data_IF_662032678654
#
_entry.id   IF_662032678654
#
_cell.length_a   1.000
_cell.length_b   1.000
_cell.length_c   1.000
_cell.angle_alpha   90.00
_cell.angle_beta   90.00
_cell.angle_gamma   90.00
#
_symmetry.space_group_name_H-M   'P 1'
#
loop_
_entity.id
_entity.type
_entity.pdbx_description
1 polymer ?
#
# COMPACT_ATOMS: atom_id res chain seq x y z
N UNK A 1 -2.49 -10.93 -6.05
CA UNK A 1 -1.95 -11.96 -5.42
C UNK A 1 -3.10 -11.34 -3.80
N UNK A 2 -3.91 -11.55 -3.20
CA UNK A 2 -4.70 -11.22 -2.34
C UNK A 2 -3.84 -11.33 -1.08
N UNK A 3 -4.18 -10.57 0.15
CA UNK A 3 -3.57 -10.18 0.79
C UNK A 3 -3.97 -11.68 2.25
N UNK A 4 -4.09 -13.02 1.62
CA UNK A 4 -4.56 -14.02 2.60
C UNK A 4 -3.15 -14.07 3.96
N UNK A 5 -2.37 -13.65 3.61
CA UNK A 5 -0.84 -14.09 4.81
C UNK A 5 -1.89 -13.60 6.16
N UNK A 6 -2.26 -12.48 5.97
CA UNK A 6 -3.25 -11.82 7.14
C UNK A 6 -4.41 -12.59 8.11
N UNK A 7 -5.40 -13.26 6.87
CA UNK A 7 -6.34 -13.51 7.66
C UNK A 7 -5.98 -14.91 8.21
N UNK A 8 -5.00 -15.56 7.57
CA UNK A 8 -4.48 -17.13 7.95
C UNK A 8 -4.44 -16.69 9.47
N UNK A 9 -2.68 -15.85 9.03
CA UNK A 9 -2.39 -15.45 10.89
C UNK A 9 -3.48 -14.94 11.87
N UNK A 10 -4.25 -14.40 11.65
CA UNK A 10 -5.56 -13.74 12.40
C UNK A 10 -6.43 -15.12 12.33
N UNK A 11 -6.69 -15.83 12.17
CA UNK A 11 -7.52 -16.74 12.11
C UNK A 11 -6.37 -18.14 13.18
N UNK A 12 -5.52 -18.17 12.74
CA UNK A 12 -4.80 -18.95 13.70
C UNK A 12 -4.49 -18.56 15.22
N UNK A 13 -4.49 -17.30 15.19
CA UNK A 13 -4.88 -16.27 16.60
C UNK A 13 -6.55 -16.60 17.44
N UNK A 14 -6.97 -17.00 16.62
CA UNK A 14 -8.78 -17.01 16.80
C UNK A 14 -9.17 -18.56 17.42
N UNK A 15 -8.44 -19.16 16.52
CA UNK A 15 -8.27 -20.53 17.05
C UNK A 15 -7.71 -20.84 18.26
N UNK A 16 -6.29 -20.38 18.20
CA UNK A 16 -5.94 -20.27 19.63
C UNK A 16 -6.35 -19.81 21.09
N UNK A 17 -7.25 -18.93 20.68
CA UNK A 17 -8.02 -18.22 21.67
C UNK A 17 -8.85 -18.64 22.00
N UNK A 18 -9.34 -19.13 21.30
CA UNK A 18 -11.01 -20.45 21.14
C UNK A 18 -10.71 -21.97 22.04
N UNK A 19 -9.70 -22.15 21.88
CA UNK A 19 -9.08 -23.14 22.82
C UNK A 19 -8.25 -23.01 23.86
N UNK A 20 -7.85 -21.92 24.24
CA UNK A 20 -7.54 -21.23 25.65
C UNK A 20 -8.81 -21.36 26.10
N UNK A 21 -9.95 -20.51 25.85
CA UNK A 21 -10.96 -20.72 26.35
C UNK A 21 -11.84 -21.98 26.68
N UNK A 22 -11.54 -22.68 25.87
CA UNK A 22 -11.99 -24.10 25.68
C UNK A 22 -11.27 -24.78 27.44
N UNK A 23 -10.13 -24.25 27.73
CA UNK A 23 -9.29 -24.55 28.83
C UNK A 23 -9.51 -23.81 29.76
N UNK A 24 -10.16 -22.86 29.72
CA UNK A 24 -10.26 -21.92 30.67
C UNK A 24 -9.02 -21.06 31.71
N UNK A 25 -8.20 -21.06 30.40
CA UNK A 25 -7.04 -21.08 30.80
C UNK A 25 -7.01 -19.18 30.55
N UNK A 26 -7.04 -18.42 31.32
CA UNK A 26 -7.38 -17.10 31.08
C UNK A 26 -6.01 -16.36 31.37
N UNK A 27 -4.82 -16.50 31.68
CA UNK A 27 -3.56 -15.80 31.36
C UNK A 27 -3.21 -16.05 29.49
N UNK A 28 -3.58 -17.30 29.20
CA UNK A 28 -2.84 -17.18 27.74
C UNK A 28 -3.82 -16.81 27.02
N UNK A 29 -5.27 -16.58 27.33
CA UNK A 29 -6.50 -16.25 26.47
C UNK A 29 -5.71 -14.35 26.85
N UNK A 30 -4.99 -13.69 27.65
CA UNK A 30 -4.67 -12.66 27.88
C UNK A 30 -3.46 -12.31 26.75
N UNK A 31 -2.64 -13.23 26.66
CA UNK A 31 -1.60 -13.16 26.23
C UNK A 31 -1.83 -13.53 24.77
N UNK A 32 -2.96 -14.12 24.10
CA UNK A 32 -2.83 -14.36 22.74
C UNK A 32 -3.38 -12.76 22.21
N UNK A 33 -4.35 -12.47 23.05
CA UNK A 33 -4.83 -10.91 22.90
C UNK A 33 -4.23 -9.96 22.40
N UNK A 34 -2.46 -9.88 23.25
CA UNK A 34 -1.89 -8.82 23.40
C UNK A 34 -1.25 -8.91 22.46
N UNK A 35 -0.52 -10.22 21.78
CA UNK A 35 0.23 -10.62 20.52
C UNK A 35 -0.89 -10.35 19.49
N UNK A 36 -1.86 -10.34 19.45
CA UNK A 36 -3.14 -10.46 18.25
C UNK A 36 -3.09 -8.53 17.84
N UNK A 37 -3.40 -8.21 19.21
CA UNK A 37 -3.20 -6.47 19.45
C UNK A 37 -2.05 -5.94 18.60
N UNK A 38 -0.90 -6.27 19.00
CA UNK A 38 0.28 -5.88 18.38
C UNK A 38 0.33 -6.26 17.07
N UNK A 39 0.11 -7.26 16.39
CA UNK A 39 0.42 -7.93 14.99
C UNK A 39 -0.36 -6.65 14.19
N UNK A 40 -2.02 -6.60 14.80
CA UNK A 40 -2.85 -5.67 14.16
C UNK A 40 -2.28 -4.35 14.03
N UNK A 41 -1.41 -3.85 14.92
CA UNK A 41 -0.82 -2.19 15.17
C UNK A 41 0.46 -2.19 13.71
N UNK A 42 1.29 -3.34 14.27
CA UNK A 42 2.63 -3.62 13.27
C UNK A 42 1.79 -3.45 11.58
N UNK A 43 0.82 -4.70 11.51
CA UNK A 43 -0.24 -4.59 10.22
C UNK A 43 -0.49 -3.53 9.78
N UNK A 44 -1.10 -2.54 10.62
CA UNK A 44 -1.72 -0.96 10.31
C UNK A 44 -0.17 -0.26 9.68
N UNK A 45 0.55 -0.28 10.67
CA UNK A 45 1.51 0.77 10.86
C UNK A 45 2.64 0.41 9.09
N UNK A 46 2.58 -0.58 8.92
CA UNK A 46 3.51 -1.34 7.81
C UNK A 46 2.44 -0.97 6.34
N UNK A 47 1.26 -0.89 6.23
CA UNK A 47 -0.03 -0.58 5.21
C UNK A 47 0.09 1.11 5.30
N UNK A 48 0.10 1.80 6.13
CA UNK A 48 0.06 3.17 6.24
C UNK A 48 1.15 3.67 5.36
N UNK A 49 2.64 3.22 5.84
CA UNK A 49 4.30 3.23 5.12
C UNK A 49 4.01 3.13 3.87
N UNK A 50 3.31 2.33 3.54
CA UNK A 50 3.64 1.73 1.94
C UNK A 50 2.00 2.81 0.87
N UNK A 51 1.25 3.27 1.99
CA UNK A 51 0.37 4.04 1.22
C UNK A 51 1.66 5.62 0.89
N UNK A 52 1.88 5.95 1.82
CA UNK A 52 2.72 6.91 2.12
C UNK A 52 3.71 7.02 1.25
N UNK A 53 4.92 5.87 0.84
CA UNK A 53 5.82 5.78 -0.29
C UNK A 53 5.09 5.65 -1.45
N UNK A 54 3.98 5.10 -2.03
CA UNK A 54 3.49 5.13 -3.22
C UNK A 54 3.00 6.73 -3.29
N UNK A 55 2.58 7.49 -2.48
CA UNK A 55 2.19 8.84 -2.70
C UNK A 55 3.24 9.44 -2.94
N UNK A 56 4.49 9.41 -2.47
CA UNK A 56 5.83 10.02 -2.29
C UNK A 56 6.12 9.84 -4.33
N UNK A 57 6.18 8.00 -4.57
CA UNK A 57 6.70 7.95 -5.94
C UNK A 57 5.73 8.81 -6.90
N UNK A 58 4.38 8.14 -6.65
CA UNK A 58 3.64 9.10 -7.87
C UNK A 58 3.76 10.78 -7.97
N UNK A 59 4.03 11.40 -6.59
CA UNK A 59 4.18 13.02 -6.86
C UNK A 59 6.20 13.18 -7.44
N UNK A 60 6.58 11.95 -7.19
CA UNK A 60 8.06 12.51 -8.43
C UNK A 60 7.78 12.41 -9.65
N UNK A 61 6.86 11.15 -9.87
CA UNK A 61 6.24 10.77 -11.49
C UNK A 61 5.78 12.22 -12.18
N UNK A 62 4.62 12.94 -11.38
CA UNK A 62 3.89 13.78 -11.45
C UNK A 62 5.41 15.67 -11.74
N UNK A 63 6.04 15.18 -10.63
CA UNK A 63 7.12 16.66 -10.90
C UNK A 63 7.87 16.60 -12.20
N UNK A 64 8.20 15.31 -12.48
CA UNK A 64 9.00 14.60 -13.80
C UNK A 64 8.41 15.42 -14.43
N UNK A 65 7.20 14.83 -15.13
CA UNK A 65 6.13 15.08 -16.22
C UNK A 65 6.40 16.90 -16.60
N UNK A 66 5.69 17.36 -14.97
CA UNK A 66 5.71 19.01 -15.56
C UNK A 66 7.41 19.54 -15.77
N UNK A 67 8.07 18.97 -15.18
CA UNK A 67 9.24 19.74 -15.78
C UNK A 67 9.51 19.28 -17.11
N UNK A 68 9.58 18.03 -17.92
CA UNK A 68 9.39 17.61 -18.73
C UNK A 68 8.58 18.72 -20.04
N UNK A 69 7.00 18.56 -19.35
CA UNK A 69 6.76 20.05 -20.02
C UNK A 69 6.90 21.69 -20.61
N UNK A 70 7.96 21.83 -18.88
CA UNK A 70 7.88 23.42 -18.50
C UNK A 70 9.19 23.17 -19.75
N UNK A 71 10.17 22.25 -19.99
CA UNK A 71 11.31 21.95 -21.17
C UNK A 71 10.92 22.49 -22.35
N UNK A 72 9.99 21.87 -22.82
CA UNK A 72 9.07 21.59 -23.97
C UNK A 72 8.77 23.25 -24.25
N UNK A 73 7.92 23.82 -23.29
CA UNK A 73 7.22 24.83 -23.67
C UNK A 73 8.43 26.29 -23.43
N UNK A 74 9.21 25.83 -22.27
CA UNK A 74 10.25 27.39 -22.71
C UNK A 74 11.83 27.59 -23.69
N UNK A 75 11.60 25.98 -23.65
CA UNK A 75 13.16 26.16 -24.88
C UNK A 75 12.73 25.99 -26.42
N UNK A 76 11.59 25.98 -26.77
CA UNK A 76 10.86 25.89 -28.14
C UNK A 76 11.75 23.88 -28.62
N UNK A 77 11.73 23.23 -27.53
CA UNK A 77 13.11 21.70 -27.74
C UNK A 77 11.60 20.95 -28.61
N UNK A 78 12.00 20.89 -29.80
CA UNK A 78 11.53 20.12 -30.82
C UNK A 78 10.67 18.97 -29.77
N UNK A 79 9.91 18.00 -30.31
CA UNK A 79 9.07 17.04 -29.39
C UNK A 79 9.79 15.43 -30.23
N UNK A 80 11.21 15.29 -29.52
CA UNK A 80 11.96 14.48 -30.44
C UNK A 80 11.33 13.28 -29.55
N UNK A 81 11.80 11.95 -30.63
CA UNK A 81 11.28 10.32 -30.14
C UNK A 81 11.77 10.10 -28.77
N UNK A 82 12.45 10.64 -28.41
CA UNK A 82 13.39 10.23 -26.82
C UNK A 82 12.36 10.98 -25.70
N UNK A 83 12.24 12.43 -25.90
CA UNK A 83 11.33 12.83 -25.21
C UNK A 83 9.86 12.31 -24.76
N UNK A 84 9.10 12.18 -26.14
CA UNK A 84 7.69 11.48 -25.86
C UNK A 84 7.81 10.01 -25.65
N UNK A 85 8.55 9.62 -25.50
CA UNK A 85 8.67 8.39 -25.34
C UNK A 85 8.80 8.50 -23.57
N UNK A 86 9.71 9.09 -23.07
CA UNK A 86 10.13 9.49 -21.86
C UNK A 86 8.31 9.94 -21.35
N UNK A 87 7.83 10.78 -21.95
CA UNK A 87 6.64 11.08 -21.47
C UNK A 87 5.49 10.29 -21.61
N UNK A 88 5.74 9.58 -22.17
CA UNK A 88 4.43 8.06 -22.33
C UNK A 88 4.75 7.16 -21.09
N UNK A 89 6.28 6.66 -21.11
CA UNK A 89 6.20 6.00 -19.58
C UNK A 89 6.33 6.55 -18.34
N UNK A 90 6.13 8.20 -18.58
CA UNK A 90 5.95 8.06 -16.97
C UNK A 90 4.52 8.67 -17.07
N UNK A 91 3.94 8.62 -18.11
CA UNK A 91 2.26 8.64 -17.76
C UNK A 91 1.57 7.02 -17.81
N UNK A 92 2.24 6.55 -18.32
CA UNK A 92 1.63 4.74 -18.15
C UNK A 92 2.16 4.56 -16.55
N UNK A 93 3.54 5.16 -16.36
CA UNK A 93 3.99 4.94 -14.56
C UNK A 93 2.82 5.55 -13.60
N UNK A 94 2.18 6.39 -13.97
CA UNK A 94 1.31 7.25 -13.68
C UNK A 94 0.09 6.51 -13.32
N UNK A 95 -0.55 6.47 -14.38
CA UNK A 95 -1.96 5.28 -14.36
C UNK A 95 -1.37 4.16 -13.29
N UNK A 96 -0.32 3.70 -13.37
CA UNK A 96 -0.05 2.26 -12.53
C UNK A 96 -0.27 2.53 -11.11
N UNK A 97 0.27 3.79 -10.55
CA UNK A 97 0.70 4.40 -9.40
C UNK A 97 -0.37 5.16 -9.40
N UNK A 98 -1.36 5.61 -9.62
CA UNK A 98 -2.83 5.52 -9.21
C UNK A 98 -3.85 4.59 -9.34
N UNK A 99 -3.90 3.42 -10.10
CA UNK A 99 -4.51 2.36 -9.74
C UNK A 99 -4.44 1.23 -8.53
N UNK A 100 -2.82 1.69 -8.32
CA UNK A 100 -2.18 0.70 -6.97
C UNK A 100 -3.13 1.34 -5.69
N UNK A 101 -2.79 2.90 -5.64
CA UNK A 101 -3.52 3.50 -4.58
C UNK A 101 -4.95 3.47 -4.38
N UNK A 102 -5.40 3.18 -6.00
CA UNK A 102 -7.01 3.26 -6.06
C UNK A 102 -7.59 1.48 -5.05
N UNK A 103 -6.78 0.60 -5.42
CA UNK A 103 -6.95 -0.74 -5.10
C UNK A 103 -6.87 -0.81 -3.73
N UNK A 104 -5.55 -0.21 -3.09
CA UNK A 104 -5.03 -0.03 -1.92
C UNK A 104 -6.27 1.10 -0.97
N UNK A 105 -6.44 2.06 -1.53
CA UNK A 105 -8.18 2.28 -0.77
C UNK A 105 -9.27 1.80 -0.63
N UNK A 106 -9.21 1.14 -1.76
CA UNK A 106 -10.76 -0.05 -1.75
C UNK A 106 -10.83 -0.96 -1.10
N UNK A 107 -9.16 -1.59 -0.62
CA UNK A 107 -9.01 -2.87 0.06
C UNK A 107 -9.30 -2.17 2.09
N UNK A 108 -9.04 -0.76 2.06
CA UNK A 108 -9.27 -0.30 3.21
C UNK A 108 -10.94 0.23 3.40
N UNK A 109 -11.66 0.23 2.35
CA UNK A 109 -12.91 0.42 2.70
C UNK A 109 -13.57 -0.92 2.75
N UNK A 110 -13.08 -1.97 2.83
CA UNK A 110 -13.68 -3.28 2.88
C UNK A 110 -13.62 -3.76 4.16
N UNK A 111 -12.60 -3.24 4.61
CA UNK A 111 -12.11 -3.29 6.47
C UNK A 111 -12.68 -2.80 7.48
N UNK A 112 -13.10 -2.04 7.31
CA UNK A 112 -13.53 -0.41 8.18
C UNK A 112 -15.12 -0.56 8.26
#
# INVERSE_FOLDING_TARGET
MMNHLNCDKVDDYLDLLLYAKKIKDVEWQQEIKERLLAYLEESEARRQQRMTDLRIKLSYVNRRILVLYQQLRKRNVELTEKITNELYALKERRMELEAEIGQMREQNRRIS
#
